data_IF_047452152543
#
_entry.id   IF_047452152543
#
_cell.length_a   1.000
_cell.length_b   1.000
_cell.length_c   1.000
_cell.angle_alpha   90.00
_cell.angle_beta   90.00
_cell.angle_gamma   90.00
#
_symmetry.space_group_name_H-M   'P 1'
#
loop_
_entity.id
_entity.type
_entity.pdbx_description
1 polymer ?
#
# COMPACT_ATOMS: atom_id res chain seq x y z
N UNK A 1 15.20 6.78 23.36
CA UNK A 1 14.28 6.21 23.20
C UNK A 1 14.05 4.65 23.44
N UNK A 2 12.88 3.93 23.04
CA UNK A 2 12.68 2.55 22.91
C UNK A 2 11.95 2.42 21.69
N UNK A 3 12.44 1.35 20.96
CA UNK A 3 11.90 0.91 19.71
C UNK A 3 11.31 -0.49 19.43
N UNK A 4 10.56 -1.06 18.81
CA UNK A 4 10.11 -2.02 18.78
C UNK A 4 10.74 -2.30 17.22
N UNK A 5 11.67 -3.31 16.93
CA UNK A 5 11.97 -3.33 14.89
C UNK A 5 11.21 -5.07 14.96
N UNK A 6 10.14 -4.94 13.85
CA UNK A 6 9.74 -6.49 13.55
C UNK A 6 10.66 -6.65 12.19
N UNK A 7 11.26 -7.34 11.80
CA UNK A 7 12.13 -7.76 10.60
C UNK A 7 11.66 -8.90 9.98
N UNK A 8 10.80 -8.81 8.90
CA UNK A 8 10.21 -9.80 7.79
C UNK A 8 11.59 -10.18 7.33
N UNK A 9 11.89 -11.12 7.44
CA UNK A 9 13.27 -11.89 6.81
C UNK A 9 12.63 -12.66 5.31
N UNK A 10 11.32 -12.61 5.16
CA UNK A 10 10.89 -13.32 3.71
C UNK A 10 10.91 -12.19 3.20
N UNK A 11 10.97 -10.61 3.36
CA UNK A 11 10.91 -9.96 2.34
C UNK A 11 12.17 -9.10 1.76
N UNK A 12 13.03 -10.02 2.08
CA UNK A 12 14.49 -10.42 0.74
C UNK A 12 15.19 -9.55 -0.29
N UNK A 13 14.42 -7.73 0.19
CA UNK A 13 15.58 -7.21 -0.43
C UNK A 13 15.94 -6.09 0.77
N UNK A 14 17.20 -6.14 -0.18
CA UNK A 14 18.15 -5.00 1.06
C UNK A 14 18.71 -5.66 1.98
N UNK A 15 18.94 -7.23 2.14
CA UNK A 15 19.32 -7.80 3.18
C UNK A 15 20.33 -7.27 3.68
N UNK A 16 20.23 -7.17 5.26
CA UNK A 16 21.40 -6.04 6.08
C UNK A 16 21.10 -4.77 6.42
N UNK A 17 20.41 -4.18 5.89
CA UNK A 17 20.01 -2.46 5.43
C UNK A 17 19.39 -2.74 6.87
N UNK A 18 18.44 -3.25 7.67
CA UNK A 18 18.22 -2.97 8.96
C UNK A 18 19.15 -2.74 10.27
N UNK A 19 20.09 -3.74 10.10
CA UNK A 19 21.84 -3.11 10.89
C UNK A 19 22.03 -1.77 10.82
N UNK A 20 22.07 -1.74 9.60
CA UNK A 20 22.45 -0.23 9.51
C UNK A 20 21.63 0.77 10.05
N UNK A 21 20.35 0.91 9.85
CA UNK A 21 19.71 1.52 10.64
C UNK A 21 19.60 1.62 12.06
N UNK A 22 19.60 0.47 12.65
CA UNK A 22 20.14 0.23 14.11
C UNK A 22 21.45 1.08 14.85
N UNK A 23 22.27 0.70 13.87
CA UNK A 23 23.61 1.20 14.37
C UNK A 23 23.52 2.84 14.24
N UNK A 24 22.98 3.69 12.96
CA UNK A 24 22.76 5.00 12.86
C UNK A 24 21.71 5.49 14.41
N UNK A 25 20.80 4.51 14.35
CA UNK A 25 19.96 5.00 15.41
C UNK A 25 20.64 5.34 16.63
N UNK A 26 21.43 3.97 17.32
CA UNK A 26 21.55 3.46 18.81
C UNK A 26 22.69 4.94 18.77
N UNK A 27 21.89 5.04 20.04
CA UNK A 27 22.93 6.39 21.15
C UNK A 27 22.50 5.42 22.19
N UNK A 28 23.89 6.40 23.21
CA UNK A 28 23.48 6.17 24.75
C UNK A 28 22.59 6.29 25.51
N UNK A 29 21.81 5.16 25.81
CA UNK A 29 20.47 5.22 26.53
C UNK A 29 18.82 4.94 25.62
N UNK A 30 19.22 4.17 24.33
CA UNK A 30 18.38 3.81 23.82
C UNK A 30 18.13 2.14 23.90
N UNK A 31 17.01 1.86 24.20
CA UNK A 31 16.58 0.63 23.82
C UNK A 31 15.89 0.19 22.63
N UNK A 32 16.49 -0.96 21.93
CA UNK A 32 16.23 -1.47 20.83
C UNK A 32 15.73 -3.32 21.33
N UNK A 33 14.17 -3.47 20.82
CA UNK A 33 14.23 -4.92 20.83
C UNK A 33 13.51 -5.51 19.51
N UNK A 34 14.88 -6.04 18.90
CA UNK A 34 14.03 -7.07 17.42
C UNK A 34 13.83 -7.90 17.67
N UNK A 35 12.97 -8.54 16.64
CA UNK A 35 11.55 -9.76 16.47
C UNK A 35 11.69 -9.73 15.12
N UNK A 36 12.19 -11.26 14.93
CA UNK A 36 12.46 -11.34 13.32
C UNK A 36 11.42 -12.36 12.87
N UNK A 37 10.42 -12.26 12.08
CA UNK A 37 9.96 -13.18 11.30
C UNK A 37 10.25 -13.61 10.39
N UNK A 38 10.05 -15.21 9.73
CA UNK A 38 9.93 -16.17 8.60
C UNK A 38 8.52 -15.79 7.88
N UNK A 39 8.06 -14.88 8.34
CA UNK A 39 7.13 -14.14 6.96
C UNK A 39 5.59 -15.20 7.54
N UNK A 40 5.76 -16.59 8.16
CA UNK A 40 4.32 -17.23 8.40
C UNK A 40 3.61 -16.74 9.69
N UNK A 41 4.18 -16.65 10.36
CA UNK A 41 4.10 -16.13 11.92
C UNK A 41 3.38 -14.59 11.46
N UNK A 42 1.84 -14.65 12.41
CA UNK A 42 1.20 -14.01 12.30
C UNK A 42 1.98 -12.09 12.96
N UNK A 43 1.72 -11.68 12.19
CA UNK A 43 2.56 -10.39 12.87
C UNK A 43 1.76 -9.70 13.50
N UNK A 44 0.70 -9.68 14.31
CA UNK A 44 -0.09 -9.51 15.22
C UNK A 44 0.51 -9.96 16.49
N UNK A 45 1.12 -11.52 16.16
CA UNK A 45 1.74 -11.63 17.71
C UNK A 45 2.93 -10.33 17.95
N UNK A 46 3.19 -9.96 17.06
CA UNK A 46 4.26 -9.18 18.00
C UNK A 46 4.16 -8.33 17.84
N UNK A 47 3.38 -7.79 18.55
CA UNK A 47 2.69 -6.28 18.96
C UNK A 47 1.64 -6.43 19.97
N UNK A 48 1.91 -7.19 20.95
CA UNK A 48 1.00 -7.52 22.23
C UNK A 48 1.76 -6.58 23.35
N UNK A 49 3.19 -6.13 23.26
CA UNK A 49 3.58 -5.03 24.11
C UNK A 49 3.57 -3.71 23.36
N UNK A 50 2.98 -3.46 22.32
CA UNK A 50 3.79 -2.55 21.43
C UNK A 50 3.60 -1.09 22.14
N UNK A 51 2.61 -0.83 23.32
CA UNK A 51 2.32 -0.10 23.82
C UNK A 51 3.58 0.40 25.32
N UNK A 52 4.20 -0.15 25.16
CA UNK A 52 5.88 0.06 26.03
C UNK A 52 6.78 0.36 25.01
N UNK A 53 7.01 0.90 23.96
CA UNK A 53 7.66 1.04 22.96
C UNK A 53 7.35 2.76 22.23
N UNK A 54 8.54 3.50 22.21
CA UNK A 54 8.20 5.06 21.99
C UNK A 54 7.95 4.71 20.37
N UNK A 55 7.85 3.93 19.59
CA UNK A 55 7.55 3.42 18.04
C UNK A 55 7.81 2.36 17.85
N UNK A 56 7.18 1.86 16.86
CA UNK A 56 7.52 0.55 16.17
C UNK A 56 7.79 0.61 14.26
N UNK A 57 9.03 -0.25 14.35
CA UNK A 57 9.92 -0.15 13.02
C UNK A 57 9.21 -1.79 12.49
N UNK A 58 8.44 -1.77 10.92
CA UNK A 58 8.35 -2.57 10.65
C UNK A 58 9.41 -2.90 9.31
N UNK A 59 10.11 -3.51 9.39
CA UNK A 59 11.10 -3.87 8.58
C UNK A 59 10.08 -5.15 7.30
N UNK A 60 9.70 -4.65 6.38
CA UNK A 60 9.59 -5.83 5.31
C UNK A 60 8.63 -5.14 4.08
N UNK A 61 7.69 -5.60 3.60
CA UNK A 61 7.39 -4.62 2.62
C UNK A 61 5.83 -4.47 2.70
N UNK A 62 4.96 -3.77 1.27
CA UNK A 62 4.06 -3.26 1.64
C UNK A 62 2.76 -3.95 2.43
N UNK A 63 2.38 -5.35 2.34
CA UNK A 63 1.40 -6.21 3.06
C UNK A 63 1.90 -6.48 4.60
N UNK A 64 2.94 -6.47 4.41
CA UNK A 64 3.94 -6.56 6.39
C UNK A 64 3.44 -4.79 6.72
N UNK A 65 3.90 -4.05 6.22
CA UNK A 65 3.47 -2.54 6.55
C UNK A 65 1.64 -2.52 6.90
N UNK A 66 1.19 -2.69 5.91
CA UNK A 66 -0.37 -2.59 5.92
C UNK A 66 -0.71 -3.66 7.53
N UNK A 67 -0.53 -4.81 7.32
CA UNK A 67 -0.87 -5.65 8.46
C UNK A 67 -0.55 -4.59 9.75
N UNK A 68 0.53 -4.08 10.18
CA UNK A 68 1.09 -3.63 11.67
C UNK A 68 0.59 -2.02 11.70
N UNK A 69 -0.05 -1.35 10.13
CA UNK A 69 -0.71 -0.23 10.46
C UNK A 69 -1.56 -0.12 10.82
N UNK A 70 -2.54 -1.49 10.42
CA UNK A 70 -3.67 -1.85 10.93
C UNK A 70 -3.95 -2.41 12.00
N UNK A 71 -3.36 -2.78 12.79
CA UNK A 71 -3.31 -3.24 14.10
C UNK A 71 -2.60 -2.23 15.12
N UNK A 72 -2.39 -1.37 14.74
CA UNK A 72 -1.19 -0.07 15.48
C UNK A 72 -2.69 1.35 15.46
N UNK A 73 -3.60 1.20 14.15
CA UNK A 73 -4.62 2.08 14.16
C UNK A 73 -5.08 2.93 15.63
N UNK A 74 -5.13 4.03 15.76
CA UNK A 74 -6.01 4.96 16.76
C UNK A 74 -5.44 4.26 18.01
N UNK A 75 -4.07 3.42 17.94
CA UNK A 75 -3.32 3.39 19.40
C UNK A 75 -2.82 4.39 19.57
N UNK A 76 -2.19 5.35 18.58
CA UNK A 76 -1.20 6.53 19.23
C UNK A 76 -0.39 6.06 19.01
N UNK A 77 0.52 5.11 18.84
CA UNK A 77 1.78 4.40 18.69
C UNK A 77 2.14 4.93 17.16
N UNK A 78 3.56 5.48 17.12
CA UNK A 78 3.66 5.84 15.27
C UNK A 78 4.70 4.38 14.95
N UNK A 79 4.87 4.55 13.78
CA UNK A 79 4.96 3.69 12.64
C UNK A 79 5.71 4.23 12.13
N UNK A 80 7.23 3.23 12.03
CA UNK A 80 8.20 3.59 10.82
C UNK A 80 8.10 2.39 9.98
N UNK A 81 7.45 2.36 8.74
CA UNK A 81 7.37 1.40 7.72
C UNK A 81 9.17 1.60 7.20
N UNK A 82 9.85 0.83 6.96
CA UNK A 82 11.62 0.37 6.49
C UNK A 82 11.39 -0.21 5.34
N UNK A 83 12.09 -0.01 4.38
CA UNK A 83 11.59 -0.27 2.86
C UNK A 83 12.51 -1.62 2.50
N UNK A 84 12.14 -2.70 3.24
CA UNK A 84 12.76 -3.47 2.82
C UNK A 84 11.55 -4.69 1.73
N UNK A 85 10.77 -4.71 0.95
CA UNK A 85 10.08 -5.14 0.47
C UNK A 85 10.70 -4.73 -1.16
N UNK A 86 9.67 -5.41 -2.18
CA UNK A 86 10.10 -5.41 -3.40
C UNK A 86 10.37 -3.65 -4.06
N UNK A 87 8.47 -3.28 -4.05
CA UNK A 87 8.11 -1.91 -4.30
C UNK A 87 8.27 -0.92 -3.18
N UNK A 88 8.02 -0.77 -2.12
CA UNK A 88 7.88 0.14 -0.81
C UNK A 88 7.47 0.99 -0.83
N UNK A 89 6.13 0.71 -1.75
CA UNK A 89 5.02 2.21 -2.09
C UNK A 89 4.56 3.08 -1.75
N UNK A 90 4.00 2.47 0.19
CA UNK A 90 3.76 3.54 0.94
C UNK A 90 5.18 4.37 1.06
N UNK A 91 6.65 3.63 1.36
CA UNK A 91 7.65 4.95 1.80
C UNK A 91 7.99 5.85 0.56
N UNK A 92 7.54 4.90 -0.65
CA UNK A 92 7.19 6.25 -1.16
C UNK A 92 6.06 7.63 -1.71
N UNK A 93 5.19 7.08 -1.24
CA UNK A 93 4.36 7.82 -1.20
C UNK A 93 4.33 8.90 0.30
N UNK A 94 4.88 8.33 1.06
CA UNK A 94 5.27 9.48 2.03
C UNK A 94 6.39 9.90 2.10
N UNK A 95 7.26 9.69 0.84
CA UNK A 95 8.30 10.92 0.47
C UNK A 95 9.23 10.48 1.74
N UNK A 96 9.57 9.33 1.75
CA UNK A 96 10.40 8.89 3.02
C UNK A 96 11.41 8.13 2.54
N UNK A 97 12.76 8.88 3.47
CA UNK A 97 14.19 8.30 2.89
C UNK A 97 14.31 7.17 2.88
N UNK A 98 15.17 6.43 1.91
CA UNK A 98 15.38 4.76 1.87
C UNK A 98 16.75 4.70 2.47
N UNK A 99 17.35 5.33 2.63
CA UNK A 99 18.83 5.32 3.47
C UNK A 99 18.86 5.36 4.88
N UNK A 100 19.30 4.36 5.19
CA UNK A 100 19.43 3.91 6.42
C UNK A 100 19.56 5.08 7.64
N UNK A 101 20.69 5.79 7.35
CA UNK A 101 20.89 6.58 8.44
C UNK A 101 19.84 8.02 8.44
N UNK A 102 19.73 8.36 7.06
CA UNK A 102 18.34 9.46 6.94
C UNK A 102 17.16 8.95 7.57
N UNK A 103 16.90 7.91 7.80
CA UNK A 103 15.65 7.13 8.56
C UNK A 103 15.91 7.04 9.73
N UNK A 104 17.15 6.55 10.56
CA UNK A 104 17.67 7.35 11.72
C UNK A 104 17.02 8.25 11.88
N UNK A 105 17.87 9.59 11.37
CA UNK A 105 17.62 10.83 11.44
C UNK A 105 16.36 11.64 11.69
N UNK A 106 15.66 10.59 10.51
CA UNK A 106 13.50 11.19 10.54
C UNK A 106 13.29 10.99 12.16
N UNK A 107 13.35 9.25 11.86
CA UNK A 107 12.67 9.25 13.54
C UNK A 107 13.08 9.68 14.69
N UNK A 108 14.59 10.14 14.73
CA UNK A 108 15.04 10.81 15.94
C UNK A 108 14.58 12.39 16.25
N UNK A 109 13.94 12.91 15.10
CA UNK A 109 13.12 14.35 14.77
C UNK A 109 11.76 13.89 15.70
N UNK A 110 11.31 12.92 15.64
CA UNK A 110 10.02 12.72 16.65
C UNK A 110 8.72 13.12 15.79
N UNK A 111 9.32 13.50 14.43
CA UNK A 111 8.01 14.25 14.00
C UNK A 111 6.98 13.33 13.27
N UNK A 112 5.95 13.36 13.36
CA UNK A 112 4.92 12.14 12.75
C UNK A 112 3.22 12.97 12.05
N UNK A 113 2.99 12.21 11.28
CA UNK A 113 2.24 12.18 9.97
C UNK A 113 1.16 11.30 10.51
N UNK A 114 0.20 11.44 10.85
CA UNK A 114 -0.90 10.83 10.55
C UNK A 114 -2.49 11.00 9.40
N UNK A 115 -2.32 9.43 8.67
CA UNK A 115 -3.06 9.28 7.78
C UNK A 115 -4.01 7.98 8.00
N UNK A 116 -4.58 7.94 7.17
CA UNK A 116 -6.11 7.03 6.92
C UNK A 116 -5.18 5.33 6.52
N UNK A 117 -5.87 4.54 7.69
CA UNK A 117 -6.11 2.66 7.25
C UNK A 117 -7.06 2.65 7.07
N UNK A 118 -7.04 1.96 5.65
CA UNK A 118 -8.35 1.29 5.28
C UNK A 118 -8.37 -0.27 5.77
N UNK A 119 -10.03 -0.35 5.72
CA UNK A 119 -10.35 -1.55 5.89
C UNK A 119 -10.73 -2.04 5.08
N UNK A 120 -10.79 -3.69 4.47
CA UNK A 120 -11.80 -4.34 3.61
C UNK A 120 -12.14 -5.20 4.17
N UNK A 121 -13.43 -6.09 4.20
CA UNK A 121 -13.75 -7.05 4.61
C UNK A 121 -14.58 -7.91 3.58
N UNK A 122 -13.81 -9.34 4.08
CA UNK A 122 -14.13 -9.89 2.94
C UNK A 122 -14.49 -11.67 3.46
N UNK A 123 -15.76 -12.19 3.53
CA UNK A 123 -15.99 -13.55 4.04
C UNK A 123 -15.69 -13.40 5.43
N UNK A 124 -16.55 -12.29 6.21
CA UNK A 124 -16.28 -12.23 7.76
C UNK A 124 -14.86 -12.37 8.13
N UNK A 125 -13.66 -11.71 7.40
CA UNK A 125 -12.28 -11.44 7.64
C UNK A 125 -11.76 -9.90 7.29
N UNK A 126 -11.33 -9.36 8.05
CA UNK A 126 -10.81 -8.20 7.62
C UNK A 126 -9.45 -7.58 7.97
N UNK A 127 -8.84 -6.97 6.73
CA UNK A 127 -7.48 -6.94 6.31
C UNK A 127 -7.52 -5.25 6.28
N UNK A 128 -6.55 -4.80 6.92
CA UNK A 128 -6.51 -3.42 6.57
C UNK A 128 -4.90 -3.30 5.43
N UNK A 129 -5.21 -2.00 4.77
CA UNK A 129 -4.82 -1.77 3.35
C UNK A 129 -4.01 -0.37 3.68
N UNK A 130 -2.90 -0.14 3.18
CA UNK A 130 -2.75 1.53 3.24
C UNK A 130 -2.55 2.36 1.94
N UNK A 131 -2.54 1.32 1.14
CA UNK A 131 -2.26 1.50 -0.86
C UNK A 131 -3.81 1.68 -1.76
N UNK A 132 -4.02 -0.08 -2.11
CA UNK A 132 -5.21 0.19 -2.55
C UNK A 132 -5.55 -1.29 -2.48
N UNK A 133 -6.77 -1.35 -2.42
CA UNK A 133 -7.09 -2.57 -2.65
C UNK A 133 -8.41 -2.90 -4.11
N UNK A 134 -8.59 -4.18 -4.81
CA UNK A 134 -8.94 -4.13 -5.66
C UNK A 134 -9.95 -5.40 -5.98
N UNK A 135 -10.72 -5.09 -6.95
CA UNK A 135 -11.60 -6.71 -7.02
C UNK A 135 -12.04 -6.97 -8.53
N UNK A 136 -11.91 -8.23 -9.28
CA UNK A 136 -12.40 -7.99 -10.34
C UNK A 136 -10.86 -8.07 -11.13
N UNK A 137 -10.53 -7.38 -12.01
CA UNK A 137 -9.26 -7.57 -13.16
C UNK A 137 -7.79 -7.10 -11.93
N UNK A 138 -8.33 -6.22 -11.73
CA UNK A 138 -6.92 -5.64 -10.72
C UNK A 138 -6.28 -6.87 -9.63
N UNK A 139 -7.25 -7.61 -9.23
CA UNK A 139 -6.93 -8.82 -8.38
C UNK A 139 -6.59 -9.99 -9.11
N UNK A 140 -7.12 -9.90 -10.41
CA UNK A 140 -6.46 -11.28 -10.95
C UNK A 140 -4.79 -10.94 -11.52
N UNK A 141 -4.43 -9.80 -11.81
CA UNK A 141 -3.16 -8.95 -12.09
C UNK A 141 -2.26 -9.42 -11.22
N UNK A 142 -2.81 -8.90 -9.30
CA UNK A 142 -1.76 -8.91 -8.68
C UNK A 142 -1.70 -10.34 -7.97
N UNK A 143 -2.29 -11.10 -8.04
CA UNK A 143 -2.54 -12.91 -7.77
C UNK A 143 -1.40 -13.29 -9.02
N UNK A 144 -1.52 -12.99 -10.02
CA UNK A 144 -0.51 -13.39 -11.22
C UNK A 144 0.99 -12.81 -11.28
N UNK A 145 1.15 -11.61 -10.73
CA UNK A 145 2.06 -10.41 -10.38
C UNK A 145 2.63 -11.31 -9.25
N UNK A 146 1.55 -11.59 -7.98
CA UNK A 146 2.29 -12.80 -6.55
C UNK A 146 2.78 -13.43 -7.46
N UNK A 147 2.62 -14.76 -8.04
CA UNK A 147 3.43 -15.81 -8.68
C UNK A 147 4.67 -15.51 -9.21
N UNK A 148 4.89 -14.60 -10.07
CA UNK A 148 6.08 -14.05 -10.94
C UNK A 148 7.44 -13.46 -10.01
N UNK A 149 6.83 -12.82 -9.28
CA UNK A 149 7.55 -11.74 -8.19
C UNK A 149 9.21 -12.16 -7.53
N UNK A 150 9.30 -13.51 -7.83
CA UNK A 150 10.38 -14.11 -7.64
C UNK A 150 11.46 -13.82 -8.43
N UNK A 151 10.82 -13.77 -9.73
CA UNK A 151 11.84 -14.22 -10.59
C UNK A 151 11.86 -12.98 -11.59
N UNK A 152 11.11 -12.25 -11.41
CA UNK A 152 10.60 -11.07 -12.46
C UNK A 152 10.54 -9.76 -11.68
N UNK A 153 11.05 -9.69 -9.71
CA UNK A 153 10.75 -8.47 -9.10
C UNK A 153 9.48 -7.25 -9.40
N UNK A 154 9.54 -5.87 -9.02
CA UNK A 154 8.59 -5.00 -10.12
C UNK A 154 7.90 -5.13 -11.49
N UNK A 155 8.68 -5.98 -12.73
CA UNK A 155 8.14 -6.08 -13.71
C UNK A 155 7.26 -7.01 -13.80
N UNK A 156 6.79 -7.87 -12.49
CA UNK A 156 5.65 -8.93 -12.59
C UNK A 156 4.33 -8.60 -12.73
N UNK A 157 4.11 -7.40 -12.39
CA UNK A 157 2.93 -6.39 -12.71
C UNK A 157 2.51 -6.44 -13.76
N UNK A 158 3.67 -6.27 -14.51
CA UNK A 158 3.33 -5.40 -16.10
C UNK A 158 3.20 -6.58 -16.76
N UNK A 159 4.81 -7.54 -16.85
CA UNK A 159 3.98 -8.64 -17.40
C UNK A 159 2.92 -9.51 -17.04
N UNK A 160 2.03 -9.46 -16.10
CA UNK A 160 0.56 -10.00 -15.85
C UNK A 160 -0.41 -9.41 -16.40
N UNK A 161 -0.27 -7.84 -15.94
CA UNK A 161 -1.58 -7.22 -16.89
C UNK A 161 -1.53 -7.67 -18.42
N UNK A 162 0.02 -7.79 -19.22
CA UNK A 162 0.04 -8.39 -20.66
C UNK A 162 -0.20 -9.26 -20.77
N UNK A 163 -0.71 -10.56 -20.11
CA UNK A 163 -1.12 -11.93 -20.53
C UNK A 163 -2.56 -11.96 -20.32
N UNK A 164 -2.91 -10.82 -19.39
CA UNK A 164 -4.54 -10.77 -18.66
C UNK A 164 -4.80 -10.00 -19.59
N UNK A 165 -5.38 -9.78 -20.98
CA UNK A 165 -5.93 -8.87 -21.97
C UNK A 165 -6.83 -9.23 -22.33
N UNK A 166 -7.98 -10.10 -21.56
CA UNK A 166 -9.26 -10.87 -21.90
C UNK A 166 -10.37 -10.78 -20.79
N UNK A 167 -10.02 -9.44 -19.67
CA UNK A 167 -10.72 -9.70 -18.25
C UNK A 167 -11.93 -10.21 -18.71
N UNK A 168 -12.65 -10.78 -17.70
CA UNK A 168 -13.90 -10.92 -16.97
C UNK A 168 -14.72 -9.82 -16.90
N UNK A 169 -15.96 -9.02 -18.18
CA UNK A 169 -17.01 -7.75 -17.81
C UNK A 169 -17.87 -8.96 -17.29
N UNK A 170 -17.92 -7.64 -15.51
CA UNK A 170 -19.02 -8.32 -14.73
C UNK A 170 -20.20 -6.69 -14.60
N UNK A 171 -20.72 -7.43 -13.83
CA UNK A 171 -22.03 -6.42 -13.16
C UNK A 171 -22.08 -6.08 -12.07
N UNK A 172 -21.41 -5.13 -11.90
CA UNK A 172 -20.88 -4.25 -10.85
C UNK A 172 -22.12 -3.38 -10.16
N UNK A 173 -22.63 -3.95 -8.41
CA UNK A 173 -23.56 -2.90 -7.94
C UNK A 173 -22.56 -2.28 -6.90
N UNK A 174 -22.38 -1.30 -6.22
CA UNK A 174 -21.61 -0.57 -5.54
C UNK A 174 -22.37 0.71 -4.72
N UNK A 175 -22.23 -0.43 -3.35
CA UNK A 175 -23.09 1.31 -2.50
C UNK A 175 -21.77 1.99 -1.77
N UNK A 176 -22.12 3.34 -2.24
CA UNK A 176 -20.70 4.23 -2.01
C UNK A 176 -21.75 5.34 -1.29
N UNK A 177 -21.46 4.90 0.08
CA UNK A 177 -22.35 5.75 1.72
C UNK A 177 -23.60 4.83 1.53
N UNK A 178 -24.49 6.46 0.92
CA UNK A 178 -25.81 5.77 0.84
C UNK A 178 -25.97 5.79 -0.58
N UNK A 179 -25.34 5.91 -1.36
CA UNK A 179 -25.42 6.07 -3.15
C UNK A 179 -25.00 4.84 -3.46
N UNK A 180 -25.84 4.26 -4.58
CA UNK A 180 -26.18 3.29 -5.11
C UNK A 180 -25.72 3.02 -6.87
N UNK A 181 -24.28 2.83 -7.17
CA UNK A 181 -24.13 2.63 -8.45
C UNK A 181 -24.08 1.12 -8.97
N UNK A 182 -24.52 1.45 -10.05
CA UNK A 182 -24.48 -0.08 -10.99
C UNK A 182 -24.10 0.52 -12.20
N UNK A 183 -22.56 -0.38 -12.51
CA UNK A 183 -21.52 -0.26 -14.12
C UNK A 183 -21.50 -1.64 -14.12
N UNK A 184 -21.24 -1.85 -15.87
CA UNK A 184 -20.42 -3.47 -16.10
C UNK A 184 -18.99 -2.86 -16.54
N UNK A 185 -18.41 -3.90 -16.06
CA UNK A 185 -17.00 -3.19 -16.51
C UNK A 185 -15.97 -4.44 -15.76
N UNK A 186 -14.74 -4.34 -15.83
CA UNK A 186 -13.44 -5.39 -15.48
C UNK A 186 -13.22 -5.16 -14.07
N UNK A 187 -13.29 -4.15 -13.00
CA UNK A 187 -13.16 -4.35 -11.97
C UNK A 187 -13.63 -3.02 -11.12
N UNK A 188 -13.38 -2.90 -9.63
CA UNK A 188 -13.31 -1.93 -9.00
C UNK A 188 -12.01 -1.62 -8.41
N UNK A 189 -10.97 -0.65 -8.12
CA UNK A 189 -9.86 0.10 -7.42
C UNK A 189 -10.65 0.92 -6.17
N UNK A 190 -10.28 0.23 -4.76
CA UNK A 190 -10.46 1.14 -3.81
C UNK A 190 -9.10 1.96 -3.58
N UNK A 191 -8.96 3.18 -3.80
CA UNK A 191 -7.79 3.99 -2.90
C UNK A 191 -7.30 4.76 -2.13
N UNK A 192 -6.24 4.51 -0.99
CA UNK A 192 -6.07 5.38 0.08
C UNK A 192 -5.00 5.97 -0.71
N UNK A 193 -3.88 6.19 -1.03
CA UNK A 193 -3.00 6.71 -1.52
C UNK A 193 -2.36 5.86 -3.02
N UNK A 194 -2.48 6.95 -3.74
CA UNK A 194 -3.03 7.15 -5.21
C UNK A 194 -2.09 6.62 -5.89
N UNK A 195 -0.26 7.13 -5.60
CA UNK A 195 0.75 6.60 -6.33
C UNK A 195 1.19 5.25 -6.34
N UNK A 196 1.67 4.43 -7.59
CA UNK A 196 1.62 3.12 -8.05
C UNK A 196 3.83 3.63 -8.58
N UNK A 197 4.21 2.01 -8.97
CA UNK A 197 5.69 2.34 -9.36
C UNK A 197 5.50 3.43 -10.54
N UNK A 198 6.93 4.29 -10.45
CA UNK A 198 7.27 5.43 -10.96
C UNK A 198 6.22 6.57 -11.08
N UNK A 199 6.07 6.67 -9.77
CA UNK A 199 5.29 8.36 -9.11
C UNK A 199 4.00 8.31 -10.19
N UNK A 200 3.66 7.30 -10.46
CA UNK A 200 2.29 6.91 -11.89
C UNK A 200 0.94 7.25 -10.70
N UNK A 201 0.23 8.31 -10.93
CA UNK A 201 -0.77 8.38 -10.04
C UNK A 201 -1.94 7.87 -10.67
N UNK A 202 -3.18 6.76 -9.98
CA UNK A 202 -4.01 6.51 -10.27
C UNK A 202 -5.49 6.98 -10.26
N UNK A 203 -5.26 8.06 -9.08
CA UNK A 203 -6.33 9.11 -9.18
C UNK A 203 -5.68 10.63 -8.54
N UNK A 204 -6.37 11.71 -8.96
CA UNK A 204 -6.01 12.71 -8.74
C UNK A 204 -6.68 13.29 -7.56
N UNK A 205 -6.07 14.26 -6.71
CA UNK A 205 -6.35 15.17 -5.24
C UNK A 205 -6.52 13.91 -4.58
N UNK A 206 -5.75 12.59 -4.61
CA UNK A 206 -6.23 12.08 -3.27
C UNK A 206 -5.54 12.52 -1.79
N UNK A 207 -6.04 12.44 -0.87
CA UNK A 207 -5.63 12.92 0.86
C UNK A 207 -5.89 11.32 1.60
N UNK A 208 -4.55 10.87 1.95
CA UNK A 208 -5.15 9.87 2.85
C UNK A 208 -5.13 10.48 4.23
N UNK A 209 -5.74 11.46 4.19
CA UNK A 209 -5.88 12.27 5.49
C UNK A 209 -7.26 12.84 5.68
N UNK A 210 -8.46 12.27 4.66
CA UNK A 210 -9.65 13.25 5.01
C UNK A 210 -10.70 12.38 5.14
N UNK A 211 -10.43 10.97 5.38
CA UNK A 211 -11.43 9.53 5.48
C UNK A 211 -11.91 8.95 4.20
N UNK A 212 -11.56 9.84 3.63
CA UNK A 212 -12.06 8.91 2.35
C UNK A 212 -11.85 7.75 1.06
N UNK A 213 -11.98 6.95 0.70
CA UNK A 213 -11.54 6.40 -0.36
C UNK A 213 -11.65 6.74 -2.00
N UNK A 214 -10.72 7.12 -2.68
CA UNK A 214 -11.09 7.24 -4.34
C UNK A 214 -11.46 6.05 -4.68
N UNK A 215 -12.48 5.43 -5.59
CA UNK A 215 -12.88 4.63 -5.72
C UNK A 215 -13.34 4.32 -7.60
N UNK A 216 -12.27 3.84 -7.80
CA UNK A 216 -12.04 3.76 -9.27
C UNK A 216 -13.12 2.53 -10.02
N UNK A 217 -13.69 2.70 -10.86
CA UNK A 217 -14.62 1.79 -11.65
C UNK A 217 -14.31 1.33 -13.21
N UNK A 218 -13.49 0.09 -13.37
CA UNK A 218 -12.80 0.10 -14.46
C UNK A 218 -14.21 -0.62 -15.76
N UNK A 219 -14.18 1.03 -16.18
CA UNK A 219 -15.76 0.28 -17.74
C UNK A 219 -15.24 -0.10 -18.97
N UNK A 220 -14.45 -1.15 -18.33
CA UNK A 220 -14.08 -1.42 -19.89
C UNK A 220 -14.35 -2.65 -20.02
N UNK A 221 -14.45 -3.14 -21.73
CA UNK A 221 -14.33 -4.63 -21.94
C UNK A 221 -13.60 -5.88 -21.86
N UNK A 222 -12.25 -4.79 -22.11
CA UNK A 222 -11.00 -5.79 -22.13
C UNK A 222 -9.72 -4.66 -21.90
N UNK A 223 -8.62 -5.02 -21.79
CA UNK A 223 -7.78 -4.42 -20.78
C UNK A 223 -7.06 -3.19 -21.67
N UNK A 224 -6.84 -3.84 -23.01
CA UNK A 224 -6.76 -2.47 -24.07
C UNK A 224 -7.56 -1.17 -23.73
N UNK A 225 -8.93 -1.28 -23.55
CA UNK A 225 -9.35 0.00 -23.07
C UNK A 225 -9.01 0.90 -21.95
N UNK A 226 -8.35 -0.07 -21.21
CA UNK A 226 -7.33 1.09 -20.34
C UNK A 226 -6.28 1.42 -20.56
N UNK A 227 -5.73 0.61 -21.60
CA UNK A 227 -4.04 2.17 -21.99
C UNK A 227 -4.56 3.23 -22.58
N UNK A 228 -5.27 4.07 -22.85
CA UNK A 228 -6.05 5.10 -22.90
C UNK A 228 -5.66 5.95 -21.14
N UNK A 229 -6.00 5.66 -20.46
CA UNK A 229 -6.19 6.30 -19.25
C UNK A 229 -4.93 5.69 -18.33
N UNK A 230 -4.08 4.75 -18.55
CA UNK A 230 -2.57 4.68 -18.46
C UNK A 230 -1.77 5.35 -19.16
N UNK A 231 -1.91 5.81 -20.03
CA UNK A 231 -1.09 6.84 -21.11
C UNK A 231 -1.26 8.32 -20.40
N UNK A 232 -2.80 8.66 -20.05
CA UNK A 232 -3.19 9.72 -19.86
C UNK A 232 -2.51 9.72 -18.32
N UNK A 233 -2.58 8.72 -17.29
CA UNK A 233 -1.46 9.39 -15.98
C UNK A 233 -0.11 8.72 -16.34
N UNK A 234 0.28 8.58 -17.35
CA UNK A 234 2.19 8.58 -17.75
C UNK A 234 2.17 9.62 -17.89
N UNK A 235 1.24 10.10 -18.85
CA UNK A 235 1.76 11.54 -19.37
C UNK A 235 1.17 13.15 -18.27
N UNK A 236 0.31 13.03 -17.23
CA UNK A 236 -0.27 14.00 -16.17
C UNK A 236 0.13 13.78 -14.93
N UNK A 237 1.58 13.39 -14.87
CA UNK A 237 2.20 13.47 -13.57
C UNK A 237 1.82 14.53 -12.49
N UNK A 238 1.33 15.76 -13.54
CA UNK A 238 1.34 17.36 -12.12
C UNK A 238 -0.46 17.31 -11.98
N UNK A 239 -0.82 16.49 -12.33
CA UNK A 239 -2.52 16.74 -12.47
C UNK A 239 -2.92 18.13 -13.28
N UNK A 240 -2.11 18.04 -14.49
CA UNK A 240 -2.93 19.12 -15.40
C UNK A 240 -3.96 19.13 -16.50
N UNK A 241 -4.37 17.48 -16.70
CA UNK A 241 -4.86 17.29 -17.93
C UNK A 241 -5.91 16.01 -17.09
N UNK A 242 -7.17 16.87 -16.71
CA UNK A 242 -8.10 16.01 -16.03
C UNK A 242 -9.32 14.87 -16.06
N UNK A 243 -9.18 15.15 -17.58
CA UNK A 243 -10.08 14.39 -18.90
C UNK A 243 -9.06 13.00 -18.65
N UNK A 244 -9.50 12.63 -18.12
CA UNK A 244 -9.15 11.18 -18.35
C UNK A 244 -10.09 9.93 -18.95
N UNK A 245 -9.88 8.86 -19.57
CA UNK A 245 -10.51 8.20 -20.33
C UNK A 245 -11.83 7.98 -19.69
N UNK A 246 -12.94 8.02 -20.40
CA UNK A 246 -14.30 7.40 -20.33
C UNK A 246 -14.55 6.12 -19.88
N UNK A 247 -13.31 5.21 -19.65
CA UNK A 247 -13.49 3.91 -19.23
C UNK A 247 -13.29 4.00 -17.96
N UNK A 248 -12.97 5.02 -17.41
CA UNK A 248 -12.57 5.01 -15.92
C UNK A 248 -13.35 6.08 -14.96
N UNK A 249 -14.08 5.90 -14.15
CA UNK A 249 -14.78 6.61 -13.63
C UNK A 249 -14.51 6.78 -12.09
N UNK A 250 -14.09 7.38 -11.43
CA UNK A 250 -13.73 8.00 -10.10
C UNK A 250 -14.72 8.67 -9.64
N UNK A 251 -15.17 7.65 -8.35
CA UNK A 251 -15.79 8.55 -7.12
C UNK A 251 -15.67 8.45 -5.46
N UNK A 252 -15.91 8.84 -4.54
CA UNK A 252 -15.18 9.35 -3.04
C UNK A 252 -16.07 8.64 -2.22
N UNK A 253 -15.82 7.83 -1.42
CA UNK A 253 -16.66 7.34 -0.24
C UNK A 253 -16.21 6.83 0.56
N UNK A 254 -16.47 7.11 1.96
CA UNK A 254 -15.82 6.16 3.39
C UNK A 254 -16.23 4.65 3.57
N UNK A 255 -17.39 4.64 3.37
CA UNK A 255 -17.79 2.85 3.09
C UNK A 255 -18.12 2.92 1.39
N UNK A 256 -18.02 1.72 1.28
CA UNK A 256 -18.04 0.69 -0.22
C UNK A 256 -18.50 -0.48 0.35
N UNK A 257 -19.48 -0.72 -0.59
CA UNK A 257 -20.28 -2.27 -0.09
C UNK A 257 -20.23 -2.50 -1.68
#
# INVERSE_FOLDING_TARGET
MKLLIINNLASGYQEGAIYDFIRAFSQDNDEIVLRATDGRTDLRAFLHDAQDFDAVVISGGDGSIATVSHELANTGIPLVPFPAGTANLLCANLAQPNEPHALAEMVRTGKTLDFDVAEIEVADKRYGFNLMAGAGYDATIMKDAAASKQKLGQVAYFAAAATNITPKVAHMKLTLDNNVIESDGVGVVLINHSKIQFDIPVAHDTDPRDGMLDVAVLKTANALGLLPALGAALLDRNGEFPGRSSNVEVHRAREVK
#
